data_IF_438020844540
#
_entry.id   IF_438020844540
#
_cell.length_a   1.000
_cell.length_b   1.000
_cell.length_c   1.000
_cell.angle_alpha   90.00
_cell.angle_beta   90.00
_cell.angle_gamma   90.00
#
_symmetry.space_group_name_H-M   'P 1'
#
loop_
_entity.id
_entity.type
_entity.pdbx_description
1 polymer ?
#
# COMPACT_ATOMS: atom_id res chain seq x y z
N UNK A 1 19.63 -6.17 12.49
CA UNK A 1 19.06 -6.26 10.76
C UNK A 1 18.60 -5.10 9.57
N UNK A 2 20.00 -5.41 9.07
CA UNK A 2 19.55 -4.85 7.49
C UNK A 2 18.42 -4.40 7.30
N UNK A 3 17.88 -3.18 7.47
CA UNK A 3 16.76 -2.50 6.91
C UNK A 3 16.24 -2.21 5.53
N UNK A 4 17.70 -3.08 4.57
CA UNK A 4 17.66 -2.34 3.30
C UNK A 4 17.18 -3.21 2.44
N UNK A 5 16.38 -3.80 2.71
CA UNK A 5 15.53 -4.94 1.63
C UNK A 5 13.85 -4.77 2.13
N UNK A 6 13.08 -4.84 1.53
CA UNK A 6 11.01 -4.65 2.10
C UNK A 6 11.04 -6.07 1.37
N UNK A 7 10.81 -6.87 2.04
CA UNK A 7 9.87 -7.98 1.98
C UNK A 7 8.49 -8.51 2.13
N UNK A 8 7.43 -8.61 0.84
CA UNK A 8 6.38 -8.61 1.08
C UNK A 8 6.35 -10.49 1.48
N UNK A 9 5.23 -10.65 2.50
CA UNK A 9 5.22 -11.90 3.29
C UNK A 9 3.40 -12.26 3.36
N UNK A 10 2.44 -12.45 2.00
CA UNK A 10 1.09 -12.81 2.12
C UNK A 10 0.78 -13.22 3.62
N UNK A 11 1.25 -14.30 3.69
CA UNK A 11 0.63 -14.95 5.00
C UNK A 11 1.32 -14.24 6.50
N UNK A 12 1.74 -13.35 6.05
CA UNK A 12 2.20 -12.75 7.68
C UNK A 12 1.48 -11.06 7.53
N UNK A 13 0.37 -11.35 6.78
CA UNK A 13 -0.38 -10.10 6.66
C UNK A 13 -2.10 -9.98 7.67
N UNK A 14 -2.07 -9.20 8.10
CA UNK A 14 -3.17 -8.62 9.22
C UNK A 14 -4.31 -7.49 8.03
N UNK A 15 -5.30 -8.04 7.91
CA UNK A 15 -6.23 -7.35 6.95
C UNK A 15 -7.69 -7.68 7.88
N UNK A 16 -7.98 -5.83 7.85
CA UNK A 16 -9.38 -5.31 8.35
C UNK A 16 -10.15 -4.96 7.86
N UNK A 17 -11.65 -5.32 7.39
CA UNK A 17 -12.84 -4.40 7.03
C UNK A 17 -13.61 -4.75 8.23
N UNK A 18 -14.38 -3.77 8.78
CA UNK A 18 -15.65 -3.96 9.76
C UNK A 18 -16.98 -3.66 9.52
N UNK A 19 -16.91 -2.88 7.87
CA UNK A 19 -17.83 -2.48 7.30
C UNK A 19 -18.31 -2.96 6.13
N UNK A 20 -18.15 -3.84 5.91
CA UNK A 20 -18.02 -5.14 4.25
C UNK A 20 -19.75 -5.33 4.21
N UNK A 21 -20.43 -5.20 5.24
CA UNK A 21 -21.55 -5.59 4.90
C UNK A 21 -22.73 -5.26 6.04
N UNK A 22 -23.75 -4.99 5.64
CA UNK A 22 -24.73 -4.32 6.57
C UNK A 22 -24.99 -4.39 8.06
N UNK A 23 -24.63 -5.66 8.57
CA UNK A 23 -24.61 -5.77 9.96
C UNK A 23 -23.99 -4.80 10.70
N UNK A 24 -23.29 -4.16 10.21
CA UNK A 24 -22.65 -2.56 11.33
C UNK A 24 -23.65 -2.26 11.30
N UNK A 25 -24.69 -1.71 10.47
CA UNK A 25 -25.87 -0.44 10.57
C UNK A 25 -26.50 -1.10 11.50
N UNK A 26 -27.04 -2.48 12.08
CA UNK A 26 -26.99 -3.08 13.01
C UNK A 26 -27.17 -2.66 14.48
N UNK A 27 -25.54 -1.97 14.49
CA UNK A 27 -25.00 -1.86 15.31
C UNK A 27 -24.52 -0.05 15.69
N UNK A 28 -24.66 0.65 14.62
CA UNK A 28 -23.99 2.09 14.84
C UNK A 28 -24.78 2.51 13.21
N UNK A 29 -25.18 3.63 13.09
CA UNK A 29 -25.40 4.53 11.79
C UNK A 29 -24.39 5.10 11.73
N UNK A 30 -23.16 5.10 12.11
CA UNK A 30 -22.53 6.44 12.33
C UNK A 30 -21.54 6.43 10.78
N UNK A 31 -21.08 5.00 10.00
CA UNK A 31 -20.32 5.19 8.78
C UNK A 31 -21.26 4.27 8.22
N UNK A 32 -21.09 4.81 6.70
CA UNK A 32 -21.29 4.22 5.39
C UNK A 32 -21.03 2.88 5.50
N UNK A 33 -21.28 1.71 4.75
CA UNK A 33 -21.52 0.85 4.47
C UNK A 33 -20.04 0.97 3.30
N UNK A 34 -19.36 -0.21 3.47
CA UNK A 34 -18.06 0.03 2.28
C UNK A 34 -18.05 -1.41 1.90
N UNK A 35 -18.99 -2.19 0.58
CA UNK A 35 -18.57 -3.03 0.02
C UNK A 35 -17.25 -4.12 -0.40
N UNK A 36 -16.93 -3.03 -0.77
CA UNK A 36 -15.75 -3.28 -1.88
C UNK A 36 -14.49 -3.44 -0.91
N UNK A 37 -14.16 -3.09 0.54
CA UNK A 37 -13.16 -2.89 1.31
C UNK A 37 -12.84 -4.41 1.56
N UNK A 38 -13.94 -5.38 1.60
CA UNK A 38 -13.71 -7.02 1.67
C UNK A 38 -12.74 -7.20 0.67
N UNK A 39 -12.79 -6.50 -0.63
CA UNK A 39 -11.90 -7.09 -1.87
C UNK A 39 -11.02 -6.68 -2.00
N UNK A 40 -10.76 -5.16 -1.40
CA UNK A 40 -9.05 -4.94 -1.06
C UNK A 40 -7.97 -6.07 -0.63
N UNK A 41 -8.68 -6.96 0.57
CA UNK A 41 -8.03 -7.85 1.06
C UNK A 41 -7.89 -9.18 0.41
N UNK A 42 -8.34 -9.57 -0.72
CA UNK A 42 -8.42 -10.50 -1.08
C UNK A 42 -7.24 -11.63 -1.35
N UNK A 43 -6.67 -10.82 -1.62
CA UNK A 43 -4.60 -11.41 -2.26
C UNK A 43 -3.94 -11.25 -0.83
N UNK A 44 -4.63 -10.70 0.32
CA UNK A 44 -3.49 -10.97 1.28
C UNK A 44 -3.80 -12.19 2.05
N UNK A 45 -3.13 -12.95 2.02
CA UNK A 45 -2.80 -13.82 3.29
C UNK A 45 -2.54 -14.17 4.61
N UNK A 46 -3.10 -14.73 5.64
CA UNK A 46 -2.69 -14.23 6.96
C UNK A 46 -4.38 -14.16 8.03
N UNK A 47 -3.97 -13.22 8.84
CA UNK A 47 -5.24 -13.06 9.00
C UNK A 47 -5.89 -11.98 8.29
N UNK A 48 -7.64 -12.59 8.38
CA UNK A 48 -8.60 -11.33 7.87
C UNK A 48 -9.47 -11.53 8.68
N UNK A 49 -9.81 -10.35 9.40
CA UNK A 49 -10.84 -9.65 10.32
C UNK A 49 -11.76 -8.97 9.85
N UNK A 50 -12.98 -9.68 9.29
CA UNK A 50 -14.26 -8.59 8.30
C UNK A 50 -15.20 -8.73 9.68
N UNK A 51 -16.30 -7.78 9.03
CA UNK A 51 -17.66 -7.24 9.70
C UNK A 51 -17.15 -7.65 11.49
N UNK A 52 -18.06 -8.17 12.26
CA UNK A 52 -18.02 -8.39 13.30
C UNK A 52 -16.69 -9.10 14.14
N UNK A 53 -15.76 -9.98 13.16
CA UNK A 53 -14.78 -10.22 13.48
C UNK A 53 -13.73 -9.02 13.37
N UNK A 54 -13.82 -7.96 12.86
CA UNK A 54 -13.12 -6.79 12.78
C UNK A 54 -13.08 -5.71 13.81
N UNK A 55 -12.85 -6.35 15.24
CA UNK A 55 -13.08 -5.50 16.84
C UNK A 55 -11.47 -5.28 16.62
N UNK A 56 -11.69 -3.71 17.54
CA UNK A 56 -10.05 -3.14 18.27
C UNK A 56 -9.71 -4.01 19.20
N UNK A 57 -10.20 -5.06 19.87
CA UNK A 57 -9.83 -6.15 20.90
C UNK A 57 -8.48 -7.52 19.86
N UNK A 58 -9.73 -7.48 19.03
CA UNK A 58 -8.88 -9.16 17.71
C UNK A 58 -8.02 -8.06 17.00
N UNK A 59 -8.09 -6.90 16.57
CA UNK A 59 -6.79 -6.66 15.80
C UNK A 59 -5.55 -6.79 16.91
N UNK A 60 -5.80 -5.70 17.83
CA UNK A 60 -4.61 -5.34 19.03
C UNK A 60 -4.31 -7.39 19.41
N UNK A 61 -4.79 -7.97 19.43
CA UNK A 61 -4.84 -9.87 19.35
C UNK A 61 -3.75 -10.24 18.32
N UNK A 62 -4.14 -9.50 17.04
CA UNK A 62 -3.29 -10.23 16.27
C UNK A 62 -1.88 -9.45 16.03
N UNK A 63 -1.77 -8.68 16.54
CA UNK A 63 -1.26 -7.60 15.62
C UNK A 63 0.32 -7.92 16.11
N UNK A 64 0.96 -8.67 16.86
CA UNK A 64 2.53 -9.07 17.13
C UNK A 64 3.14 -10.19 16.06
N UNK A 65 2.16 -10.76 15.36
CA UNK A 65 2.55 -11.94 14.57
C UNK A 65 2.60 -11.29 12.98
N UNK A 66 2.01 -9.96 12.63
CA UNK A 66 2.07 -9.50 11.33
C UNK A 66 3.18 -8.59 11.18
N UNK A 67 3.49 -9.16 9.88
CA UNK A 67 4.85 -7.97 9.02
C UNK A 67 4.07 -6.82 8.26
N UNK A 68 2.46 -7.53 7.99
CA UNK A 68 1.98 -6.01 6.74
C UNK A 68 0.50 -6.07 7.63
N UNK A 69 0.40 -4.89 7.44
CA UNK A 69 -1.34 -4.67 8.62
C UNK A 69 -1.89 -3.64 7.52
N UNK A 70 -2.82 -3.82 6.69
CA UNK A 70 -3.98 -2.90 6.18
C UNK A 70 -5.11 -2.99 6.61
N UNK A 71 -5.73 -1.49 6.79
CA UNK A 71 -6.99 -1.39 7.40
C UNK A 71 -7.69 -0.87 6.20
N UNK A 72 -8.82 -1.68 5.87
CA UNK A 72 -9.95 -1.04 5.12
C UNK A 72 -10.82 -0.82 6.00
N UNK A 73 -10.97 0.66 6.33
CA UNK A 73 -12.20 1.27 7.13
C UNK A 73 -12.24 2.44 7.20
N UNK A 74 -13.12 2.85 7.44
CA UNK A 74 -13.36 4.26 8.07
C UNK A 74 -12.18 5.18 9.03
N UNK A 75 -11.84 5.76 8.70
CA UNK A 75 -11.24 6.83 10.00
C UNK A 75 -11.91 8.69 10.12
N UNK A 76 -11.70 8.94 11.53
CA UNK A 76 -11.75 10.54 11.43
C UNK A 76 -10.53 11.00 12.23
N UNK A 77 -10.56 12.30 11.30
CA UNK A 77 -9.56 13.47 11.92
C UNK A 77 -9.61 14.55 12.89
N UNK A 78 -9.14 14.69 13.63
CA UNK A 78 -9.46 15.93 14.47
C UNK A 78 -8.25 16.62 14.78
N UNK A 79 -9.00 18.06 13.91
CA UNK A 79 -8.01 19.27 13.57
C UNK A 79 -7.82 20.21 15.02
N UNK A 80 -8.65 19.59 15.48
CA UNK A 80 -8.02 20.80 16.56
C UNK A 80 -7.08 19.91 17.78
N UNK A 81 -7.62 18.31 18.21
CA UNK A 81 -6.81 18.21 18.84
C UNK A 81 -5.87 16.74 18.10
N UNK A 82 -5.00 16.35 17.12
CA UNK A 82 -4.90 15.73 16.47
C UNK A 82 -4.44 14.47 16.98
N UNK A 83 -4.67 13.93 18.58
CA UNK A 83 -4.78 12.85 19.02
C UNK A 83 -5.73 12.37 19.16
N UNK A 84 -6.68 13.04 19.24
CA UNK A 84 -7.71 12.51 18.91
C UNK A 84 -8.65 11.86 17.84
N UNK A 85 -7.92 11.89 16.79
CA UNK A 85 -8.36 11.12 15.51
C UNK A 85 -8.21 9.90 15.52
N UNK A 86 -9.09 8.70 14.85
CA UNK A 86 -8.92 7.61 15.06
C UNK A 86 -9.30 6.97 14.09
N UNK A 87 -9.21 5.63 14.01
CA UNK A 87 -9.43 4.53 13.13
C UNK A 87 -10.65 3.54 13.82
N UNK A 88 -11.80 3.16 12.99
CA UNK A 88 -12.65 2.91 13.79
C UNK A 88 -12.77 1.08 13.03
N UNK A 89 -13.37 0.42 14.33
CA UNK A 89 -13.44 -0.56 14.01
C UNK A 89 -14.98 -1.20 14.71
N UNK A 90 -15.38 -2.70 14.40
CA UNK A 90 -16.82 -2.76 14.68
C UNK A 90 -16.80 -3.01 16.03
N UNK A 91 -17.62 -2.24 16.46
CA UNK A 91 -18.40 -2.31 18.21
C UNK A 91 -18.61 -3.03 18.80
N UNK A 92 -18.21 -3.88 19.63
CA UNK A 92 -18.59 -4.65 20.63
C UNK A 92 -19.13 -4.82 21.62
N UNK A 93 -19.80 -3.29 22.31
CA UNK A 93 -20.67 -3.51 23.26
C UNK A 93 -21.44 -1.73 22.95
N UNK A 94 -22.07 -1.27 24.21
CA UNK A 94 -22.38 -0.40 24.33
C UNK A 94 -21.92 1.21 24.02
N UNK A 95 -20.56 1.12 24.71
CA UNK A 95 -19.96 2.39 24.82
C UNK A 95 -19.26 2.45 23.29
N UNK A 96 -19.29 4.03 22.73
CA UNK A 96 -19.39 4.12 21.27
C UNK A 96 -17.87 4.23 21.43
N UNK A 97 -16.94 4.44 22.78
CA UNK A 97 -15.80 4.18 22.23
C UNK A 97 -14.87 3.56 22.30
N UNK A 98 -15.32 1.65 22.52
CA UNK A 98 -15.34 0.86 22.76
C UNK A 98 -14.29 0.59 20.97
N UNK A 99 -14.74 0.75 19.91
CA UNK A 99 -14.88 0.35 18.43
C UNK A 99 -13.83 1.88 17.84
N UNK A 100 -13.10 2.67 18.65
CA UNK A 100 -11.87 3.46 18.33
C UNK A 100 -10.74 3.02 18.65
N UNK A 101 -9.99 3.05 17.96
CA UNK A 101 -8.33 3.23 18.01
C UNK A 101 -7.88 4.54 17.82
N UNK A 102 -7.68 5.23 18.65
CA UNK A 102 -6.92 6.94 18.74
C UNK A 102 -5.34 7.00 18.22
N UNK A 103 -5.22 7.72 17.96
CA UNK A 103 -4.01 8.22 17.73
C UNK A 103 -3.08 8.15 18.79
N UNK A 104 -3.54 8.69 19.79
CA UNK A 104 -2.27 8.79 20.79
C UNK A 104 -2.88 7.41 21.99
N UNK A 105 -3.46 6.62 21.35
CA UNK A 105 -2.81 5.16 21.64
C UNK A 105 -2.13 4.35 20.22
N UNK A 106 -2.31 4.60 19.04
CA UNK A 106 -1.33 4.08 18.19
C UNK A 106 0.35 4.20 18.34
N UNK A 107 0.68 5.39 18.87
CA UNK A 107 1.97 6.16 19.51
C UNK A 107 2.28 4.99 20.26
N UNK A 108 1.76 4.09 21.32
CA UNK A 108 1.97 3.32 22.42
C UNK A 108 2.05 1.71 21.98
N UNK A 109 1.78 1.73 20.54
CA UNK A 109 1.58 0.40 20.34
C UNK A 109 3.41 -0.13 19.82
N UNK A 110 3.58 -1.14 19.12
CA UNK A 110 5.06 -1.89 18.81
C UNK A 110 4.56 -1.87 17.27
N UNK A 111 5.37 -0.62 16.37
CA UNK A 111 5.05 -0.99 14.92
C UNK A 111 6.76 -1.77 14.54
N UNK A 112 7.93 -1.66 14.99
CA UNK A 112 8.91 -1.96 14.69
C UNK A 112 9.50 -3.34 13.70
N UNK A 113 8.41 -3.95 14.15
CA UNK A 113 8.62 -5.34 13.28
C UNK A 113 7.45 -5.34 12.17
N UNK A 114 7.15 -4.33 11.58
CA UNK A 114 5.96 -4.54 10.93
C UNK A 114 6.75 -3.38 9.42
N UNK A 115 6.09 -3.98 8.12
CA UNK A 115 7.37 -3.73 7.34
C UNK A 115 6.25 -2.65 6.31
N UNK A 116 4.89 -2.83 6.64
CA UNK A 116 4.23 -1.90 5.68
C UNK A 116 2.79 -1.57 6.46
N UNK A 117 2.68 -0.64 6.41
CA UNK A 117 1.03 -0.06 7.16
C UNK A 117 -0.14 0.03 6.06
N UNK A 118 -1.20 -0.02 5.73
CA UNK A 118 -1.94 0.52 4.38
C UNK A 118 -3.05 0.92 5.14
N UNK A 119 -3.21 2.11 5.25
CA UNK A 119 -4.66 2.99 5.40
C UNK A 119 -5.12 3.35 4.71
N UNK A 120 -6.17 2.45 3.72
CA UNK A 120 -7.27 2.69 2.99
C UNK A 120 -8.44 3.42 3.28
N UNK A 121 -8.53 4.20 4.76
CA UNK A 121 -9.63 4.46 5.39
C UNK A 121 -9.66 6.18 4.99
N UNK A 122 -10.69 6.62 4.95
CA UNK A 122 -11.70 7.70 4.25
C UNK A 122 -11.55 8.65 5.58
N UNK A 123 -11.40 10.02 5.43
CA UNK A 123 -12.34 10.80 6.39
C UNK A 123 -13.69 10.55 6.15
N UNK A 124 -14.34 10.56 6.72
CA UNK A 124 -15.90 10.44 7.07
C UNK A 124 -16.22 11.77 7.83
N UNK A 125 -15.52 12.95 7.15
CA UNK A 125 -15.76 14.30 7.89
C UNK A 125 -16.38 15.52 6.63
N UNK A 126 -17.68 15.75 7.30
CA UNK A 126 -18.19 16.85 6.44
C UNK A 126 -17.53 17.91 6.59
N UNK A 127 -17.27 18.36 5.01
CA UNK A 127 -17.49 19.99 4.58
C UNK A 127 -16.40 20.63 4.95
N UNK A 128 -15.57 20.35 5.41
CA UNK A 128 -13.79 21.73 5.28
C UNK A 128 -12.81 20.54 4.84
N UNK A 129 -12.35 21.03 3.59
CA UNK A 129 -11.25 20.21 3.34
C UNK A 129 -10.07 21.28 4.47
N UNK A 130 -9.64 20.24 5.36
CA UNK A 130 -8.53 20.65 6.21
C UNK A 130 -7.41 20.37 5.14
N UNK A 131 -6.82 20.62 4.55
CA UNK A 131 -5.30 20.17 3.79
C UNK A 131 -4.64 19.85 4.68
N UNK A 132 -4.97 18.08 4.21
CA UNK A 132 -4.19 17.11 4.30
C UNK A 132 -3.13 16.83 5.75
N UNK A 133 -3.48 17.95 6.60
CA UNK A 133 -2.69 17.24 8.18
C UNK A 133 -3.37 16.23 9.00
N UNK A 134 -4.42 16.40 8.73
CA UNK A 134 -5.43 15.07 9.55
C UNK A 134 -4.61 13.64 9.28
N UNK A 135 -4.79 13.31 7.88
CA UNK A 135 -4.28 11.85 7.57
C UNK A 135 -2.74 11.78 8.33
N UNK A 136 -2.45 12.68 8.17
CA UNK A 136 -0.85 12.60 8.56
C UNK A 136 -0.63 12.93 9.92
N UNK A 137 -1.92 13.39 10.49
CA UNK A 137 -2.01 12.20 12.52
C UNK A 137 -1.67 11.09 12.43
N UNK A 138 -2.51 10.19 11.45
CA UNK A 138 -2.36 9.00 11.82
C UNK A 138 -1.46 7.94 11.43
N UNK A 139 -0.36 8.53 10.43
CA UNK A 139 0.05 7.97 9.67
C UNK A 139 1.40 8.41 10.47
N UNK A 140 1.63 9.88 11.10
CA UNK A 140 2.96 9.99 11.93
C UNK A 140 2.87 8.78 13.01
N UNK A 141 1.42 8.61 13.83
CA UNK A 141 1.38 7.72 14.87
C UNK A 141 1.95 6.48 14.68
N UNK A 142 1.28 6.12 13.57
CA UNK A 142 2.09 4.73 13.02
C UNK A 142 3.80 4.94 12.31
N UNK A 143 4.40 5.86 12.12
CA UNK A 143 5.77 5.88 12.09
C UNK A 143 6.46 6.23 13.18
N UNK A 144 5.93 6.92 13.85
CA UNK A 144 6.45 6.76 15.62
C UNK A 144 6.43 5.54 16.79
N UNK A 145 5.30 5.19 16.35
CA UNK A 145 5.32 3.38 16.71
C UNK A 145 6.37 2.26 15.89
N UNK A 146 6.64 3.19 14.84
CA UNK A 146 8.23 2.06 14.43
C UNK A 146 7.82 1.53 12.98
N UNK A 147 6.45 1.80 12.09
CA UNK A 147 6.43 1.35 11.02
C UNK A 147 6.68 3.11 9.63
N UNK A 148 7.68 2.94 9.50
CA UNK A 148 8.07 4.28 8.07
C UNK A 148 7.16 3.72 6.79
N UNK A 149 7.09 2.08 6.60
CA UNK A 149 6.72 2.51 5.40
C UNK A 149 4.87 2.13 5.03
N UNK A 150 4.62 2.90 4.52
CA UNK A 150 2.69 3.08 4.92
C UNK A 150 2.31 3.79 3.12
N UNK A 151 1.10 3.02 3.36
CA UNK A 151 0.30 3.69 1.62
C UNK A 151 -1.00 4.33 2.48
N UNK A 152 -1.27 5.19 2.34
CA UNK A 152 -2.22 6.43 3.06
C UNK A 152 -2.88 6.89 1.73
N UNK A 153 -4.22 7.15 2.47
CA UNK A 153 -5.07 8.23 1.38
C UNK A 153 -5.56 9.86 2.12
N UNK A 154 -4.72 10.50 0.98
CA UNK A 154 -4.84 11.73 1.17
C UNK A 154 -6.32 12.49 1.46
N UNK A 155 -7.44 12.11 0.79
CA UNK A 155 -8.65 12.23 0.65
C UNK A 155 -9.67 11.11 0.57
N UNK A 156 -10.96 11.34 1.03
CA UNK A 156 -11.97 10.52 0.67
C UNK A 156 -11.79 9.82 -0.74
N UNK A 157 -11.55 8.56 -0.38
CA UNK A 157 -11.38 7.10 -1.33
C UNK A 157 -12.55 6.83 -1.33
N UNK A 158 -12.61 6.53 -3.39
CA UNK A 158 -13.68 5.83 -4.13
C UNK A 158 -13.98 4.19 -2.91
N UNK A 159 -14.82 3.42 -3.03
CA UNK A 159 -14.64 1.96 -2.30
C UNK A 159 -14.13 1.74 -3.79
N UNK A 160 -14.95 1.04 -4.64
CA UNK A 160 -14.47 0.35 -6.36
C UNK A 160 -13.53 0.73 -6.48
N UNK A 161 -12.55 1.86 -6.96
CA UNK A 161 -11.54 1.93 -7.68
C UNK A 161 -9.98 1.40 -6.56
N UNK A 162 -10.49 2.39 -5.05
CA UNK A 162 -9.29 1.86 -4.36
C UNK A 162 -9.18 0.12 -3.69
N UNK A 163 -10.38 -0.75 -3.88
CA UNK A 163 -10.42 -1.66 -3.96
C UNK A 163 -9.19 -2.58 -5.31
N UNK A 164 -10.02 -2.20 -6.31
CA UNK A 164 -8.99 -2.99 -7.80
C UNK A 164 -7.54 -2.17 -7.40
N UNK A 165 -7.37 -0.97 -6.79
CA UNK A 165 -5.69 -0.53 -6.68
C UNK A 165 -5.11 -0.97 -5.56
N UNK A 166 -5.43 -1.81 -4.35
CA UNK A 166 -4.98 -2.38 -3.67
C UNK A 166 -5.23 -3.71 -3.87
N UNK A 167 -5.60 -4.79 -4.81
CA UNK A 167 -5.53 -5.85 -4.88
C UNK A 167 -4.50 -5.65 -6.32
N UNK A 168 -3.75 -5.06 -7.03
CA UNK A 168 -3.12 -5.02 -8.18
C UNK A 168 -1.96 -4.31 -7.20
N UNK A 169 -2.11 -3.81 -6.57
CA UNK A 169 -0.78 -3.04 -5.57
C UNK A 169 -0.12 -4.27 -4.72
N UNK A 170 -0.81 -5.26 -4.30
CA UNK A 170 -0.81 -6.58 -3.52
C UNK A 170 0.11 -7.50 -4.71
N UNK A 171 -0.67 -7.86 -5.68
CA UNK A 171 -0.02 -8.25 -6.89
C UNK A 171 1.42 -7.80 -7.47
N UNK A 172 2.10 -6.82 -7.33
CA UNK A 172 2.66 -6.13 -7.82
C UNK A 172 3.72 -6.60 -6.95
N UNK A 173 3.48 -6.26 -5.32
CA UNK A 173 3.99 -6.63 -4.17
C UNK A 173 4.81 -7.96 -4.18
N UNK A 174 4.06 -9.49 -4.61
CA UNK A 174 4.05 -10.41 -4.78
C UNK A 174 5.77 -11.04 -6.28
N UNK A 175 5.04 -9.88 -6.74
CA UNK A 175 6.03 -9.90 -7.95
C UNK A 175 7.53 -9.53 -7.45
N UNK A 176 8.06 -9.08 -6.04
CA UNK A 176 8.96 -8.27 -5.82
C UNK A 176 8.92 -6.94 -6.36
N UNK A 177 8.48 -6.18 -6.38
CA UNK A 177 8.04 -5.12 -6.39
C UNK A 177 7.92 -4.38 -5.43
N UNK A 178 9.08 -3.01 -5.03
CA UNK A 178 8.61 -2.21 -3.86
C UNK A 178 7.75 -1.41 -3.19
N UNK A 179 7.29 -1.38 -2.24
CA UNK A 179 5.71 -0.73 -2.18
C UNK A 179 5.96 0.29 -2.87
N UNK A 180 6.72 1.61 -3.57
CA UNK A 180 6.56 2.71 -4.58
C UNK A 180 6.08 2.43 -5.83
N UNK A 181 6.90 1.61 -6.05
CA UNK A 181 7.04 1.09 -7.44
C UNK A 181 5.55 -0.01 -7.60
N UNK A 182 5.19 -1.16 -6.94
CA UNK A 182 3.90 -1.71 -6.80
C UNK A 182 2.51 -0.58 -6.70
N UNK A 183 2.82 0.76 -6.13
CA UNK A 183 1.50 1.20 -5.95
C UNK A 183 1.41 2.19 -7.34
N UNK A 184 2.75 2.65 -8.00
CA UNK A 184 2.72 3.38 -8.98
C UNK A 184 1.92 2.06 -10.71
N UNK A 185 2.55 1.17 -9.95
CA UNK A 185 1.65 -0.40 -11.44
C UNK A 185 0.68 0.09 -11.01
N UNK A 186 0.04 -0.70 -10.01
CA UNK A 186 -1.31 -0.69 -9.66
C UNK A 186 -2.08 0.44 -10.18
N UNK A 187 -2.01 1.21 -9.68
CA UNK A 187 -2.50 2.69 -10.52
C UNK A 187 -2.47 2.83 -12.11
N UNK A 188 -1.15 2.51 -12.75
CA UNK A 188 -1.55 2.38 -14.26
C UNK A 188 -2.12 0.84 -14.57
N UNK A 189 -2.60 0.17 -13.79
CA UNK A 189 -2.89 -1.07 -14.12
C UNK A 189 -4.49 -0.53 -14.35
N UNK A 190 -5.00 0.15 -13.07
CA UNK A 190 -6.46 1.04 -13.19
C UNK A 190 -6.48 1.93 -14.78
N UNK A 191 -5.72 2.60 -15.28
CA UNK A 191 -5.76 3.72 -15.95
C UNK A 191 -5.61 2.84 -17.38
N UNK A 192 -5.20 1.88 -17.34
CA UNK A 192 -5.19 0.58 -18.62
C UNK A 192 -6.33 -0.17 -18.50
N UNK A 193 -7.28 -0.26 -17.72
CA UNK A 193 -7.88 -1.15 -17.71
C UNK A 193 -9.63 -0.73 -18.24
N UNK A 194 -10.38 -0.82 -19.23
CA UNK A 194 -11.11 -0.16 -20.11
C UNK A 194 -12.78 -0.74 -18.98
N UNK A 195 -12.75 -1.82 -18.27
CA UNK A 195 -13.30 -1.45 -17.38
C UNK A 195 -13.48 -0.71 -15.90
N UNK A 196 -12.45 -0.17 -15.89
CA UNK A 196 -12.50 1.02 -14.98
C UNK A 196 -12.23 2.48 -15.24
N UNK A 197 -12.87 2.65 -17.11
CA UNK A 197 -12.65 3.83 -17.35
C UNK A 197 -13.57 5.24 -17.13
N UNK A 198 -13.84 4.45 -16.08
CA UNK A 198 -15.06 5.60 -15.06
C UNK A 198 -14.51 6.21 -13.78
N UNK A 199 -12.90 5.46 -13.71
CA UNK A 199 -12.13 6.29 -12.48
C UNK A 199 -10.84 6.12 -13.14
N UNK A 200 -10.71 6.48 -13.93
CA UNK A 200 -9.47 7.15 -14.96
C UNK A 200 -8.98 8.48 -14.51
N UNK A 201 -9.88 9.53 -13.82
CA UNK A 201 -9.86 10.97 -13.51
C UNK A 201 -8.88 10.53 -12.13
N UNK A 202 -7.91 11.99 -12.08
CA UNK A 202 -7.13 11.58 -10.93
C UNK A 202 -7.86 11.90 -9.11
N UNK A 203 -8.75 12.27 -9.02
CA UNK A 203 -9.77 12.11 -7.64
C UNK A 203 -9.77 10.56 -6.80
N UNK A 204 -9.94 9.69 -8.20
CA UNK A 204 -10.15 8.45 -7.97
C UNK A 204 -8.41 7.36 -7.30
N UNK A 205 -7.43 7.42 -8.05
CA UNK A 205 -6.42 7.13 -7.85
C UNK A 205 -5.14 8.17 -7.58
N UNK A 206 -5.44 9.18 -7.51
CA UNK A 206 -4.24 10.06 -6.74
C UNK A 206 -4.17 10.10 -5.42
N UNK A 207 -5.58 9.66 -4.35
CA UNK A 207 -5.45 10.12 -3.65
C UNK A 207 -4.90 8.94 -2.64
N UNK A 208 -4.54 7.46 -3.23
CA UNK A 208 -3.13 6.92 -2.12
C UNK A 208 -2.14 7.06 -2.87
N UNK A 209 -0.93 7.21 -1.64
CA UNK A 209 0.18 7.46 -1.49
C UNK A 209 1.34 6.54 -0.65
N UNK A 210 2.51 6.35 -1.02
CA UNK A 210 3.07 5.23 -0.30
C UNK A 210 4.40 6.77 0.05
N UNK A 211 4.40 6.69 1.62
CA UNK A 211 5.34 7.45 2.28
C UNK A 211 6.31 6.25 2.99
N UNK A 212 7.78 6.40 2.80
CA UNK A 212 8.47 5.67 3.83
C UNK A 212 9.65 5.49 3.13
N UNK A 213 10.90 4.61 2.86
CA UNK A 213 11.85 4.22 2.36
C UNK A 213 11.55 3.18 1.45
N UNK A 214 11.94 3.65 -0.14
CA UNK A 214 11.43 2.79 -1.24
C UNK A 214 13.37 2.64 -1.04
N UNK A 215 13.27 1.36 -1.51
CA UNK A 215 15.09 1.04 -2.14
C UNK A 215 14.62 0.64 -3.78
N UNK A 216 14.19 1.61 -4.25
CA UNK A 216 14.18 2.00 -5.67
C UNK A 216 16.06 1.31 -6.46
N UNK A 217 16.22 0.28 -6.25
CA UNK A 217 17.33 -0.25 -6.90
C UNK A 217 17.31 0.41 -8.37
N UNK A 218 17.79 1.68 -9.15
CA UNK A 218 17.62 1.52 -10.28
C UNK A 218 18.05 0.55 -11.06
N UNK A 219 17.40 -0.37 -10.98
CA UNK A 219 17.55 -1.35 -11.98
C UNK A 219 17.49 -0.83 -13.53
N UNK A 220 16.74 0.15 -14.07
CA UNK A 220 16.87 0.54 -15.26
C UNK A 220 18.70 0.18 -15.66
N UNK A 221 19.51 1.32 -14.54
CA UNK A 221 20.89 1.28 -15.14
C UNK A 221 21.89 0.07 -15.52
N UNK A 222 21.22 -1.28 -14.51
CA UNK A 222 22.36 -2.60 -14.42
C UNK A 222 22.06 -3.05 -15.96
N UNK A 223 20.74 -3.17 -16.54
CA UNK A 223 20.20 -3.37 -17.73
C UNK A 223 20.47 -2.57 -18.62
N UNK A 224 20.81 -1.21 -18.62
CA UNK A 224 21.10 -0.67 -19.95
C UNK A 224 23.08 -0.61 -19.62
N UNK A 225 23.55 -0.79 -18.86
CA UNK A 225 24.80 -1.72 -18.84
C UNK A 225 25.72 -2.58 -19.51
N UNK A 226 24.57 -3.54 -18.94
CA UNK A 226 24.71 -4.83 -19.89
C UNK A 226 24.36 -4.49 -21.44
N UNK A 227 23.18 -4.22 -21.61
CA UNK A 227 23.16 -3.53 -22.95
C UNK A 227 23.99 -3.06 -24.10
N UNK A 228 24.33 -2.46 -23.37
CA UNK A 228 25.68 -1.35 -24.23
C UNK A 228 27.26 -2.36 -23.97
N UNK A 229 26.94 -3.01 -23.07
CA UNK A 229 28.53 -4.30 -23.01
C UNK A 229 28.13 -5.06 -24.55
N UNK A 230 27.07 -5.42 -24.62
CA UNK A 230 26.22 -6.73 -25.36
C UNK A 230 26.97 -5.59 -27.04
N UNK A 231 26.46 -4.73 -26.91
CA UNK A 231 26.21 -3.54 -28.07
C UNK A 231 28.02 -3.80 -28.58
N UNK A 232 28.63 -3.16 -27.84
CA UNK A 232 30.17 -3.22 -27.96
C UNK A 232 30.92 -4.48 -28.00
N UNK A 233 30.73 -5.20 -27.47
CA UNK A 233 31.84 -6.53 -28.04
C UNK A 233 31.04 -7.02 -29.30
N UNK A 234 29.77 -6.65 -29.54
CA UNK A 234 29.52 -6.70 -31.25
C UNK A 234 30.10 -6.21 -32.07
N UNK A 235 30.28 -5.02 -31.51
CA UNK A 235 30.81 -4.44 -32.76
C UNK A 235 32.39 -4.59 -32.81
N UNK A 236 32.75 -4.74 -31.14
CA UNK A 236 34.37 -4.95 -31.58
C UNK A 236 34.50 -6.23 -32.52
N UNK A 237 33.98 -7.35 -32.00
CA UNK A 237 33.92 -8.64 -32.90
C UNK A 237 34.19 -8.21 -34.29
N UNK A 238 32.71 -7.15 -35.18
CA UNK A 238 32.66 -7.10 -36.36
C UNK A 238 33.85 -6.30 -36.80
N UNK A 239 34.25 -5.81 -36.29
CA UNK A 239 36.02 -4.87 -36.41
C UNK A 239 36.80 -5.93 -36.35
N UNK A 240 36.84 -6.85 -35.24
CA UNK A 240 38.22 -7.88 -35.48
C UNK A 240 37.87 -8.69 -36.85
N UNK A 241 36.66 -9.22 -37.09
CA UNK A 241 35.97 -10.05 -38.25
C UNK A 241 36.70 -9.44 -39.97
N UNK A 242 36.39 -7.85 -39.84
CA UNK A 242 36.94 -7.14 -40.86
C UNK A 242 38.15 -6.76 -41.61
N UNK A 243 39.10 -7.29 -39.82
CA UNK A 243 40.60 -6.75 -39.77
C UNK A 243 41.03 -8.31 -40.25
N UNK A 244 40.56 -8.98 -39.53
CA UNK A 244 41.31 -10.62 -39.73
C UNK A 244 41.04 -10.65 -41.32
N UNK A 245 39.84 -10.73 -42.04
CA UNK A 245 39.48 -11.18 -43.45
C UNK A 245 40.24 -10.73 -44.04
N UNK A 246 41.21 -9.04 -44.48
CA UNK A 246 41.97 -8.41 -44.63
C UNK A 246 43.33 -9.13 -44.72
N UNK A 247 44.09 -9.37 -43.61
CA UNK A 247 45.03 -9.79 -43.51
C UNK A 247 45.02 -11.47 -43.91
N UNK A 248 43.95 -12.41 -44.03
CA UNK A 248 43.90 -13.56 -44.78
C UNK A 248 44.21 -13.79 -46.48
N UNK A 249 43.23 -12.50 -47.09
CA UNK A 249 44.17 -12.10 -48.45
C UNK A 249 45.30 -11.70 -49.10
N UNK A 250 45.95 -11.38 -48.24
CA UNK A 250 47.51 -10.53 -48.48
C UNK A 250 48.74 -11.71 -48.75
N UNK A 251 48.24 -13.24 -47.91
CA UNK A 251 49.18 -14.26 -47.59
C UNK A 251 48.53 -15.04 -48.85
N UNK A 252 47.81 -15.43 -49.54
CA UNK A 252 47.67 -15.83 -50.79
C UNK A 252 48.11 -15.41 -52.33
N UNK A 253 49.34 -15.63 -52.25
CA UNK A 253 49.91 -14.65 -53.84
C UNK A 253 50.97 -15.57 -53.80
#
# INVERSE_FOLDING_TARGET
>A
ADKTSFHFTPEKSLAVAPVVDASYLSVSNQYLQLPASGEELQNLGGTQLLNKAATKQNFLGNLDGAGTVHLATHSKVDYIDPLQSYIAFYPTGQEHIDHRLFAHEIYNLNFQNKELVVLSSCETGSGKSAKGEGILSLSRAFAAAGCDNQVISLWKAEDIPTAYISRQFYSHLEKGNDPAAALRFAKLDLLKDPSMAQFHTPPYWGNLIFTGNSTQTDVWWKNSFAFLFIISAAVMAVIAFRFYGKTAKKWSV
#
